data_IF_092758592957
#
_entry.id   IF_092758592957
#
_cell.length_a   1.000
_cell.length_b   1.000
_cell.length_c   1.000
_cell.angle_alpha   90.00
_cell.angle_beta   90.00
_cell.angle_gamma   90.00
#
_symmetry.space_group_name_H-M   'P 1'
#
loop_
_entity.id
_entity.type
_entity.pdbx_description
1 polymer ?
#
# COMPACT_ATOMS: atom_id res chain seq x y z
N UNK A 1 6.26 -7.08 -16.02
CA UNK A 1 4.95 -7.06 -15.83
C UNK A 1 4.60 -8.12 -14.77
N UNK A 2 4.58 -6.77 -13.72
CA UNK A 2 3.95 -7.52 -12.50
C UNK A 2 2.69 -8.00 -12.55
N UNK A 3 2.78 -9.48 -12.28
CA UNK A 3 1.35 -10.11 -11.90
C UNK A 3 0.14 -9.83 -10.91
N UNK A 4 -1.08 -9.73 -10.97
CA UNK A 4 -2.12 -8.93 -10.46
C UNK A 4 -1.88 -9.56 -9.32
N UNK A 5 -1.90 -10.99 -8.94
CA UNK A 5 -1.99 -11.26 -7.58
C UNK A 5 -0.77 -10.44 -6.02
N UNK A 6 0.36 -10.23 -7.39
CA UNK A 6 1.41 -9.31 -6.02
C UNK A 6 1.12 -8.36 -6.41
N UNK A 7 0.49 -7.45 -7.22
CA UNK A 7 -0.03 -5.79 -6.84
C UNK A 7 -1.22 -5.74 -6.19
N UNK A 8 -2.14 -6.96 -5.87
CA UNK A 8 -2.62 -7.23 -5.07
C UNK A 8 -2.40 -6.97 -3.28
N UNK A 9 -1.23 -8.31 -2.89
CA UNK A 9 -0.90 -8.35 -1.99
C UNK A 9 -0.07 -7.00 -1.32
N UNK A 10 0.49 -6.58 -2.50
CA UNK A 10 1.03 -4.92 -2.39
C UNK A 10 0.01 -3.79 -1.71
N UNK A 11 -1.08 -4.24 -2.20
CA UNK A 11 -2.06 -3.45 -1.56
C UNK A 11 -3.00 -3.68 -0.36
N UNK A 12 -3.26 -4.78 -0.23
CA UNK A 12 -3.47 -5.65 1.28
C UNK A 12 -2.17 -5.35 1.99
N UNK A 13 -1.63 -4.61 1.73
CA UNK A 13 0.00 -5.11 2.79
C UNK A 13 0.14 -3.09 3.44
N UNK A 14 -0.34 -2.81 2.34
CA UNK A 14 -0.67 -1.02 2.73
C UNK A 14 -1.93 -0.88 3.71
N UNK A 15 -3.06 -1.51 3.54
CA UNK A 15 -3.96 -1.23 4.47
C UNK A 15 -3.63 -1.84 5.85
N UNK A 16 -2.88 -2.94 5.92
CA UNK A 16 -2.19 -3.24 7.20
C UNK A 16 -1.73 -2.35 7.65
N UNK A 17 -0.40 -2.10 7.10
CA UNK A 17 0.06 -1.41 7.85
C UNK A 17 -0.38 -0.10 8.55
N UNK A 18 -1.75 0.44 7.70
CA UNK A 18 -2.09 2.18 8.56
C UNK A 18 -3.00 1.64 9.52
N UNK A 19 -3.72 0.11 9.38
CA UNK A 19 -4.25 -0.29 10.55
C UNK A 19 -3.13 -0.31 11.87
N UNK A 20 -1.64 -0.92 11.32
CA UNK A 20 -0.84 -1.17 12.74
C UNK A 20 -0.11 0.53 12.86
N UNK A 21 -0.77 1.21 12.13
CA UNK A 21 -0.19 2.51 12.91
C UNK A 21 0.93 3.18 12.21
N UNK A 22 1.31 2.46 11.23
CA UNK A 22 2.98 2.70 10.63
C UNK A 22 3.32 4.02 9.90
N UNK A 23 4.06 4.61 9.96
CA UNK A 23 4.24 6.07 8.57
C UNK A 23 3.62 5.29 7.29
N UNK A 24 3.56 6.27 6.62
CA UNK A 24 3.57 5.79 5.18
C UNK A 24 4.59 5.55 4.30
N UNK A 25 5.61 6.18 4.77
CA UNK A 25 6.93 6.37 4.02
C UNK A 25 7.74 4.72 4.57
N UNK A 26 6.94 4.20 5.34
CA UNK A 26 7.74 3.15 5.89
C UNK A 26 7.22 1.86 4.94
N UNK A 27 7.16 2.59 3.38
CA UNK A 27 7.00 1.50 2.63
C UNK A 27 8.26 0.42 2.38
N UNK A 28 7.65 -0.96 1.99
CA UNK A 28 8.72 -2.12 1.78
C UNK A 28 9.48 -2.20 0.65
N UNK A 29 10.91 -2.30 0.94
CA UNK A 29 11.93 -2.10 -0.13
C UNK A 29 11.26 -3.44 -1.56
N UNK A 30 10.29 -2.87 -2.36
CA UNK A 30 10.21 -3.07 -3.63
C UNK A 30 11.33 -3.36 -4.16
N UNK A 31 11.63 -4.32 -5.63
CA UNK A 31 13.04 -3.85 -6.45
C UNK A 31 13.01 -2.98 -7.13
N UNK A 32 14.06 -2.65 -8.02
CA UNK A 32 14.41 -1.69 -8.35
C UNK A 32 13.68 -2.06 -9.88
N UNK A 33 13.53 -0.68 -10.33
CA UNK A 33 12.88 -0.67 -11.94
C UNK A 33 11.22 -0.40 -12.02
N UNK A 34 10.31 -0.66 -13.02
CA UNK A 34 8.94 -0.36 -13.73
C UNK A 34 8.28 -1.16 -12.78
N UNK A 35 8.62 -2.64 -12.43
CA UNK A 35 8.12 -3.67 -11.96
C UNK A 35 7.59 -3.35 -10.41
N UNK A 36 9.19 -2.89 -9.06
CA UNK A 36 9.07 -2.16 -8.10
C UNK A 36 7.84 -0.92 -7.90
N UNK A 37 8.22 -0.14 -9.18
CA UNK A 37 7.37 0.91 -9.00
C UNK A 37 5.92 1.13 -8.99
N UNK A 38 5.35 0.00 -9.68
CA UNK A 38 4.39 -0.38 -9.64
C UNK A 38 3.77 -1.33 -8.54
N UNK A 39 4.76 -2.07 -7.84
CA UNK A 39 3.95 -2.78 -6.02
C UNK A 39 4.45 -1.55 -5.26
N UNK A 40 5.18 -0.61 -5.03
CA UNK A 40 4.68 0.69 -4.63
C UNK A 40 3.83 1.40 -4.69
N UNK A 41 3.41 1.29 -5.60
CA UNK A 41 1.97 2.47 -6.33
C UNK A 41 1.15 1.96 -5.35
N UNK A 42 0.74 0.38 -5.69
CA UNK A 42 -0.19 -0.68 -5.29
C UNK A 42 -0.16 -0.57 -3.90
N UNK A 43 0.96 -0.48 -2.83
CA UNK A 43 0.91 -0.73 -1.69
C UNK A 43 0.68 1.28 -1.31
N UNK A 44 0.96 1.98 -1.75
CA UNK A 44 0.81 3.62 -1.68
C UNK A 44 -0.43 3.44 -1.50
N UNK A 45 -1.71 3.15 -2.69
CA UNK A 45 -3.35 2.88 -3.06
C UNK A 45 -3.90 2.15 -1.78
N UNK A 46 -3.10 1.41 -1.08
CA UNK A 46 -3.83 0.62 -0.16
C UNK A 46 -3.55 1.48 0.84
N UNK A 47 -2.86 2.10 1.62
CA UNK A 47 -2.23 2.36 2.47
C UNK A 47 -3.50 3.62 2.68
N UNK A 48 -3.32 4.46 1.84
CA UNK A 48 -4.30 5.48 1.57
C UNK A 48 -6.01 5.59 1.53
N UNK A 49 -6.17 4.12 0.87
CA UNK A 49 -7.89 4.00 1.15
C UNK A 49 -7.93 3.86 2.25
N UNK A 50 -7.39 3.09 3.06
CA UNK A 50 -7.99 2.79 4.51
C UNK A 50 -7.35 3.67 5.53
N UNK A 51 -6.70 4.71 5.13
CA UNK A 51 -6.65 6.43 6.45
C UNK A 51 -7.83 7.15 5.74
N UNK A 52 -8.05 7.10 4.35
CA UNK A 52 -9.49 7.76 3.75
C UNK A 52 -10.73 6.91 4.72
N UNK A 53 -10.80 5.85 4.99
CA UNK A 53 -11.85 4.93 5.53
C UNK A 53 -11.59 4.91 7.01
N UNK A 54 -10.53 5.24 7.66
CA UNK A 54 -10.33 5.84 9.19
C UNK A 54 -10.81 6.79 9.49
N UNK A 55 -10.50 7.53 8.43
CA UNK A 55 -11.13 9.87 8.49
C UNK A 55 -12.19 9.47 8.64
N UNK A 56 -13.02 8.93 7.59
CA UNK A 56 -14.47 8.90 7.62
C UNK A 56 -15.52 8.68 8.37
N UNK A 57 -14.84 7.26 9.34
CA UNK A 57 -15.72 6.88 10.45
C UNK A 57 -15.48 7.93 11.66
N UNK A 58 -14.34 8.93 11.94
CA UNK A 58 -14.07 9.71 12.75
C UNK A 58 -15.16 10.99 12.52
N UNK A 59 -15.06 11.26 11.45
CA UNK A 59 -16.07 12.54 11.31
C UNK A 59 -18.06 12.22 10.92
#
# INVERSE_FOLDING_TARGET
MVPAYELERARQTGRWMRDAHKDRNSVPLYAMGEDGLALRKAWLAGYDERDEQIRRKRG
#
